data_IF_997765703527
#
_entry.id   IF_997765703527
#
_cell.length_a   1.000
_cell.length_b   1.000
_cell.length_c   1.000
_cell.angle_alpha   90.00
_cell.angle_beta   90.00
_cell.angle_gamma   90.00
#
_symmetry.space_group_name_H-M   'P 1'
#
loop_
_entity.id
_entity.type
_entity.pdbx_description
1 polymer ?
#
# COMPACT_ATOMS: atom_id res chain seq x y z
N UNK A 1 -2.25 19.77 -14.51
CA UNK A 1 -2.36 21.08 -13.50
C UNK A 1 -1.88 20.38 -12.17
N UNK A 2 -0.49 20.34 -11.77
CA UNK A 2 0.08 19.78 -10.90
C UNK A 2 -0.14 20.98 -9.60
N UNK A 3 -1.17 21.16 -9.10
CA UNK A 3 -0.81 21.95 -7.84
C UNK A 3 -0.13 21.63 -6.81
N UNK A 4 0.49 22.64 -6.00
CA UNK A 4 1.34 22.44 -4.88
C UNK A 4 0.36 21.96 -3.97
N UNK A 5 0.28 20.42 -3.50
CA UNK A 5 -0.75 20.15 -1.97
C UNK A 5 -0.59 21.09 -1.23
N UNK A 6 0.56 21.39 -0.67
CA UNK A 6 0.91 22.93 0.28
C UNK A 6 -0.34 24.04 -0.25
N UNK A 7 -0.11 24.28 -1.13
CA UNK A 7 -0.39 25.55 -1.75
C UNK A 7 -2.55 25.73 -1.56
N UNK A 8 -2.46 24.05 -1.94
CA UNK A 8 -4.22 24.18 -1.89
C UNK A 8 -5.07 24.25 -0.64
N UNK A 9 -3.98 23.56 0.48
CA UNK A 9 -4.15 23.71 1.83
C UNK A 9 -4.35 25.10 2.26
N UNK A 10 -3.12 26.15 1.78
CA UNK A 10 -2.86 27.14 2.45
C UNK A 10 -4.16 28.16 1.81
N UNK A 11 -4.78 27.83 0.90
CA UNK A 11 -5.66 28.88 -0.05
C UNK A 11 -7.17 28.30 0.31
N UNK A 12 -7.03 26.83 0.82
CA UNK A 12 -8.39 27.02 1.91
C UNK A 12 -8.52 27.31 2.88
N UNK A 13 -7.53 27.12 3.59
CA UNK A 13 -7.31 27.90 5.38
C UNK A 13 -7.95 29.31 5.04
N UNK A 14 -6.98 30.26 4.33
CA UNK A 14 -7.22 31.16 3.97
C UNK A 14 -8.47 31.72 3.72
N UNK A 15 -9.36 30.94 2.73
CA UNK A 15 -10.20 30.93 2.33
C UNK A 15 -11.82 30.93 3.23
N UNK A 16 -11.25 30.85 4.95
CA UNK A 16 -11.96 30.26 6.17
C UNK A 16 -11.66 30.80 6.77
N UNK A 17 -10.74 32.12 6.58
CA UNK A 17 -10.68 33.25 7.82
C UNK A 17 -11.45 34.38 7.25
N UNK A 18 -11.82 34.85 8.35
CA UNK A 18 -12.82 35.82 8.62
C UNK A 18 -12.83 37.50 7.87
N UNK A 19 -13.59 37.93 7.51
CA UNK A 19 -13.09 39.29 6.67
C UNK A 19 -12.22 40.29 7.52
N UNK A 20 -12.30 40.52 8.79
CA UNK A 20 -11.58 41.67 9.41
C UNK A 20 -9.95 40.84 9.73
N UNK A 21 -9.91 39.91 9.31
CA UNK A 21 -8.46 39.36 9.16
C UNK A 21 -7.49 39.26 7.85
N UNK A 22 -8.16 39.61 7.11
CA UNK A 22 -7.93 39.30 5.70
C UNK A 22 -6.96 40.44 5.37
N UNK A 23 -6.72 41.69 6.22
CA UNK A 23 -5.72 42.32 6.04
C UNK A 23 -4.37 42.03 6.23
N UNK A 24 -4.14 40.85 7.31
CA UNK A 24 -2.95 40.39 7.37
C UNK A 24 -3.17 38.76 7.24
N UNK A 25 -3.67 38.68 5.76
CA UNK A 25 -3.82 37.58 5.17
C UNK A 25 -2.16 37.37 4.64
N UNK A 26 -1.46 38.36 4.05
CA UNK A 26 -0.25 38.18 3.47
C UNK A 26 1.06 37.74 4.51
N UNK A 27 1.11 38.39 5.57
CA UNK A 27 1.83 38.23 6.90
C UNK A 27 1.74 36.35 7.52
N UNK A 28 0.43 36.02 7.51
CA UNK A 28 -0.24 35.13 8.12
C UNK A 28 -0.17 33.74 6.95
N UNK A 29 -0.28 33.99 6.09
CA UNK A 29 0.10 32.73 5.06
C UNK A 29 1.73 32.82 5.22
N UNK A 30 2.44 33.70 5.27
CA UNK A 30 3.82 33.17 4.74
C UNK A 30 4.41 32.71 6.34
N UNK A 31 3.90 32.84 7.29
CA UNK A 31 3.96 32.39 8.89
C UNK A 31 3.67 31.22 9.18
N UNK A 32 2.41 30.58 8.18
CA UNK A 32 1.82 29.70 8.35
C UNK A 32 2.39 28.56 7.28
N UNK A 33 3.03 29.11 6.09
CA UNK A 33 3.83 28.56 5.35
C UNK A 33 5.40 27.64 5.84
N UNK A 34 5.40 28.55 6.77
CA UNK A 34 7.32 28.91 7.63
C UNK A 34 6.57 27.40 8.66
N UNK A 35 5.74 27.42 9.57
CA UNK A 35 5.29 26.24 10.73
C UNK A 35 5.02 25.03 9.87
N UNK A 36 3.97 24.98 8.78
CA UNK A 36 3.96 23.75 8.04
C UNK A 36 5.53 23.23 7.37
N UNK A 37 5.75 23.97 6.39
CA UNK A 37 7.24 23.53 6.36
C UNK A 37 7.91 22.54 6.96
N UNK A 38 8.70 23.13 8.26
CA UNK A 38 9.07 22.90 9.14
C UNK A 38 8.47 21.71 10.46
N UNK A 39 7.40 21.94 10.14
CA UNK A 39 6.38 20.65 10.82
C UNK A 39 6.47 19.34 10.24
N UNK A 40 6.04 19.35 8.39
CA UNK A 40 6.33 18.39 7.63
C UNK A 40 7.64 17.99 7.67
N UNK A 41 8.85 18.75 7.84
CA UNK A 41 10.30 17.89 8.13
C UNK A 41 10.85 17.56 9.08
N UNK A 42 9.63 18.10 10.18
CA UNK A 42 9.80 17.45 11.52
C UNK A 42 9.02 15.67 11.62
N UNK A 43 8.66 15.55 10.36
CA UNK A 43 7.75 14.23 10.59
C UNK A 43 8.40 13.23 9.69
N UNK A 44 9.00 12.24 9.79
CA UNK A 44 9.49 11.26 9.33
C UNK A 44 8.86 10.98 7.80
N UNK A 45 8.75 11.57 7.16
CA UNK A 45 8.48 11.48 5.71
C UNK A 45 9.33 10.64 4.90
N UNK A 46 8.86 9.94 4.28
CA UNK A 46 8.97 9.33 3.34
C UNK A 46 8.92 9.89 2.36
N UNK A 47 10.11 9.96 1.05
CA UNK A 47 9.20 10.69 -0.34
C UNK A 47 8.61 9.86 -0.89
N UNK A 48 8.12 10.66 -1.97
CA UNK A 48 7.14 9.42 -2.66
C UNK A 48 7.91 8.36 -3.75
N UNK A 49 9.08 8.97 -4.27
CA UNK A 49 9.14 7.88 -5.14
C UNK A 49 9.70 6.50 -4.27
N UNK A 50 10.45 6.46 -2.87
CA UNK A 50 9.94 5.74 -1.71
C UNK A 50 9.19 4.57 -1.32
N UNK A 51 7.59 5.72 -1.28
CA UNK A 51 6.85 4.88 -1.03
C UNK A 51 6.37 3.72 -2.24
N UNK A 52 6.49 4.78 -3.02
CA UNK A 52 6.15 4.14 -4.54
C UNK A 52 6.97 2.45 -4.74
N UNK A 53 8.14 2.78 -4.53
CA UNK A 53 9.17 1.32 -4.56
C UNK A 53 8.33 0.31 -3.18
N UNK A 54 8.21 0.53 -2.20
CA UNK A 54 7.30 -0.21 -0.97
C UNK A 54 6.43 -0.60 -1.96
N UNK A 55 5.49 -0.16 -2.04
CA UNK A 55 4.07 -0.46 -2.30
C UNK A 55 4.52 -1.61 -3.96
N UNK A 56 4.93 -1.08 -4.54
CA UNK A 56 6.00 -2.39 -5.72
C UNK A 56 6.66 -3.54 -5.53
N UNK A 57 6.98 -3.46 -4.28
CA UNK A 57 7.82 -4.39 -3.06
C UNK A 57 6.47 -5.32 -2.73
N UNK A 58 5.51 -4.73 -2.32
CA UNK A 58 4.50 -5.08 -1.89
C UNK A 58 3.64 -6.06 -2.46
N UNK A 59 3.69 -5.60 -3.69
CA UNK A 59 2.48 -6.41 -4.40
C UNK A 59 3.07 -6.90 -5.29
N UNK A 60 4.84 -7.61 -5.74
CA UNK A 60 5.34 -7.91 -6.16
C UNK A 60 5.61 -9.66 -4.79
N UNK A 61 5.42 -9.22 -3.77
CA UNK A 61 5.32 -10.21 -2.27
C UNK A 61 3.80 -10.59 -2.48
N UNK A 62 3.34 -9.97 -2.75
CA UNK A 62 1.75 -10.56 -2.30
C UNK A 62 1.47 -11.67 -3.60
N UNK A 63 2.21 -11.16 -4.93
CA UNK A 63 2.20 -12.41 -6.45
C UNK A 63 3.12 -13.36 -6.14
N UNK A 64 3.69 -13.51 -5.38
CA UNK A 64 4.63 -14.64 -5.16
C UNK A 64 4.00 -15.47 -4.34
N UNK A 65 3.75 -14.78 -3.18
CA UNK A 65 2.64 -15.88 -2.16
C UNK A 65 1.67 -16.64 -2.45
N UNK A 66 0.91 -15.78 -3.45
CA UNK A 66 -0.53 -16.59 -4.47
C UNK A 66 0.49 -17.64 -5.12
N UNK A 67 1.78 -17.56 -5.93
CA UNK A 67 2.10 -18.79 -6.59
C UNK A 67 2.18 -19.75 -5.80
N UNK A 68 3.01 -19.41 -4.20
CA UNK A 68 3.54 -20.52 -3.36
C UNK A 68 2.41 -21.26 -2.96
N UNK A 69 1.58 -20.46 -2.82
CA UNK A 69 0.01 -21.06 -2.49
C UNK A 69 -0.42 -22.02 -3.17
N UNK A 70 -0.55 -21.91 -4.21
CA UNK A 70 -1.14 -22.98 -5.66
C UNK A 70 -0.21 -24.31 -5.82
N UNK A 71 0.98 -23.64 -5.53
CA UNK A 71 2.06 -24.62 -5.56
C UNK A 71 2.04 -25.63 -4.43
N UNK A 72 1.90 -25.12 -3.09
CA UNK A 72 1.53 -25.90 -1.58
C UNK A 72 -0.16 -26.92 -1.93
N UNK A 73 -0.98 -25.60 -2.65
CA UNK A 73 -2.04 -27.08 -2.98
C UNK A 73 -2.15 -27.96 -3.81
N UNK A 74 -1.51 -27.41 -4.94
CA UNK A 74 -1.26 -28.17 -5.66
C UNK A 74 -0.30 -30.23 -5.58
N UNK A 75 0.57 -29.47 -4.80
CA UNK A 75 1.63 -30.95 -3.74
C UNK A 75 0.44 -31.55 -2.95
N UNK A 76 -0.31 -30.79 -1.73
CA UNK A 76 -1.13 -31.65 -0.85
C UNK A 76 -2.07 -32.09 -1.84
N UNK A 77 -2.72 -31.84 -3.09
CA UNK A 77 -3.28 -32.85 -3.55
C UNK A 77 -3.36 -33.72 -4.20
N UNK A 78 -2.30 -33.58 -4.79
CA UNK A 78 -0.80 -34.87 -5.12
C UNK A 78 -1.15 -35.78 -4.12
N UNK A 79 -0.37 -35.72 -3.21
CA UNK A 79 -0.31 -36.64 -1.96
C UNK A 79 -1.24 -36.60 -1.29
N UNK A 80 -2.41 -36.42 -0.92
CA UNK A 80 -4.00 -37.08 -0.81
C UNK A 80 -4.71 -38.00 -2.19
N UNK A 81 -4.07 -37.72 -2.96
CA UNK A 81 -4.47 -38.59 -4.90
C UNK A 81 -3.54 -39.59 -4.58
N UNK A 82 -2.04 -39.66 -3.97
CA UNK A 82 -1.64 -40.68 -4.15
C UNK A 82 -1.68 -42.10 -3.16
N UNK A 83 -1.98 -41.42 -1.80
CA UNK A 83 -2.78 -42.18 -0.47
C UNK A 83 -4.03 -42.44 -0.81
N UNK A 84 -5.34 -42.63 -2.08
CA UNK A 84 -6.41 -42.92 -2.00
C UNK A 84 -6.07 -43.67 -3.24
N UNK A 85 -5.01 -44.16 -3.76
CA UNK A 85 -5.15 -45.20 -5.06
C UNK A 85 -5.18 -46.17 -4.51
N UNK A 86 -6.20 -46.89 -4.85
CA UNK A 86 -6.86 -48.38 -4.47
C UNK A 86 -5.66 -49.30 -4.49
N UNK A 87 -5.14 -50.06 -3.70
CA UNK A 87 -4.54 -51.01 -3.63
C UNK A 87 -4.77 -51.72 -4.35
N UNK A 88 -4.56 -52.24 -5.91
CA UNK A 88 -4.84 -52.93 -6.98
C UNK A 88 -4.10 -54.39 -6.37
N UNK A 89 -4.93 -55.37 -5.09
CA UNK A 89 -4.91 -56.45 -4.95
C UNK A 89 -6.02 -57.07 -5.75
N UNK A 90 -5.43 -57.37 -7.13
CA UNK A 90 -6.57 -58.13 -7.77
C UNK A 90 -6.34 -59.40 -6.64
N UNK A 91 -7.50 -60.13 -6.32
CA UNK A 91 -8.28 -61.66 -6.25
C UNK A 91 -7.79 -61.79 -7.23
N UNK A 92 -6.94 -62.81 -8.22
CA UNK A 92 -7.30 -64.07 -8.83
C UNK A 92 -6.22 -65.35 -8.90
N UNK A 93 -6.36 -65.64 -7.67
CA UNK A 93 -6.95 -66.91 -7.61
C UNK A 93 -6.83 -68.28 -9.01
N UNK A 94 -6.12 -69.11 -8.25
CA UNK A 94 -6.02 -70.61 -9.04
C UNK A 94 -5.70 -70.82 -10.45
N UNK A 95 -4.20 -71.44 -10.21
CA UNK A 95 -4.58 -72.73 -10.52
C UNK A 95 -3.08 -73.43 -10.02
#
# INVERSE_FOLDING_TARGET
>A
MSGNPLEDMIKKFTDTIPEPLRTMQDDMEKNMRGVLESGLQKMNLVTREEFDIQTAVLQRTREKLEALEKQVAALESSVLSEVNKPVNTSPSDSE
#
